data_IF_695552439909
#
_entry.id   IF_695552439909
#
_cell.length_a   1.000
_cell.length_b   1.000
_cell.length_c   1.000
_cell.angle_alpha   90.00
_cell.angle_beta   90.00
_cell.angle_gamma   90.00
#
_symmetry.space_group_name_H-M   'P 1'
#
loop_
_entity.id
_entity.type
_entity.pdbx_description
1 polymer ?
#
# COMPACT_ATOMS: atom_id res chain seq x y z
N UNK A 1 1.66 17.23 41.18
CA UNK A 1 1.65 18.59 40.03
C UNK A 1 2.11 18.13 39.04
N UNK A 2 0.96 17.78 37.71
CA UNK A 2 1.37 17.09 36.80
C UNK A 2 1.64 18.12 35.39
N UNK A 3 2.36 17.76 35.09
CA UNK A 3 3.25 18.67 33.83
C UNK A 3 2.20 19.31 32.75
N UNK A 4 1.54 20.28 32.78
CA UNK A 4 0.75 20.52 31.50
C UNK A 4 1.06 20.51 29.99
N UNK A 5 2.84 19.94 29.61
CA UNK A 5 3.08 20.25 28.54
C UNK A 5 3.18 18.81 27.92
N UNK A 6 2.53 17.91 28.29
CA UNK A 6 2.47 17.09 27.28
C UNK A 6 1.94 16.88 26.46
N UNK A 7 1.83 17.62 25.47
CA UNK A 7 1.21 17.69 24.22
C UNK A 7 1.13 16.31 23.29
N UNK A 8 0.02 16.10 23.64
CA UNK A 8 -0.13 14.31 22.76
C UNK A 8 -0.40 15.04 21.59
N UNK A 9 1.00 14.58 20.90
CA UNK A 9 1.59 14.44 19.56
C UNK A 9 -0.13 14.11 18.25
N UNK A 10 -0.79 14.74 18.17
CA UNK A 10 -1.74 14.56 17.60
C UNK A 10 -1.21 13.30 16.73
N UNK A 11 -1.71 11.87 17.08
CA UNK A 11 -1.55 10.71 16.01
C UNK A 11 -2.20 10.60 14.83
N UNK A 12 -1.35 10.82 13.59
CA UNK A 12 -1.60 10.90 12.67
C UNK A 12 -2.19 9.42 12.31
N UNK A 13 -3.32 9.72 11.47
CA UNK A 13 -4.17 8.58 10.88
C UNK A 13 -4.00 8.32 9.36
N UNK A 14 -3.55 7.41 8.98
CA UNK A 14 -3.37 7.25 7.52
C UNK A 14 -4.31 6.88 6.98
N UNK A 15 -4.59 7.12 5.62
CA UNK A 15 -5.81 6.52 5.36
C UNK A 15 -6.14 5.92 3.92
N UNK A 16 -6.21 4.55 3.57
CA UNK A 16 -6.08 3.70 2.25
C UNK A 16 -7.02 2.87 2.38
N UNK A 17 -7.14 2.44 0.70
CA UNK A 17 -8.16 1.73 0.61
C UNK A 17 -8.31 0.56 0.61
N UNK A 18 -7.31 -0.13 0.94
CA UNK A 18 -7.66 -1.64 1.04
C UNK A 18 -6.55 -2.50 2.40
N UNK A 19 -6.84 -3.49 2.65
CA UNK A 19 -5.84 -4.22 3.69
C UNK A 19 -4.93 -4.54 2.76
N UNK A 20 -4.68 -4.42 1.71
CA UNK A 20 -3.51 -4.98 0.75
C UNK A 20 -1.87 -3.99 1.58
N UNK A 21 -2.61 -2.35 1.41
CA UNK A 21 -2.31 -1.27 1.75
C UNK A 21 -1.56 -1.52 3.26
N UNK A 22 -2.55 -1.70 3.78
CA UNK A 22 -2.85 -1.75 5.67
C UNK A 22 -1.49 -2.86 5.79
N UNK A 23 -1.45 -3.55 5.12
CA UNK A 23 -0.41 -5.21 5.52
C UNK A 23 1.18 -4.21 4.90
N UNK A 24 1.04 -4.15 3.91
CA UNK A 24 2.46 -3.39 3.40
C UNK A 24 2.90 -2.37 4.45
N UNK A 25 2.27 -1.69 4.74
CA UNK A 25 2.60 -0.51 5.42
C UNK A 25 3.04 -1.11 6.90
N UNK A 26 2.47 -2.06 7.38
CA UNK A 26 2.56 -2.55 8.63
C UNK A 26 3.75 -3.32 8.84
N UNK A 27 3.86 -4.03 8.11
CA UNK A 27 5.27 -4.76 7.51
C UNK A 27 6.73 -3.98 7.13
N UNK A 28 6.29 -2.81 6.43
CA UNK A 28 7.58 -1.71 6.24
C UNK A 28 7.80 -1.15 7.52
N UNK A 29 6.75 -0.58 8.49
CA UNK A 29 7.30 0.20 9.63
C UNK A 29 7.85 -0.69 10.69
N UNK A 30 7.50 -2.15 10.51
CA UNK A 30 8.25 -3.33 11.16
C UNK A 30 9.57 -3.84 11.02
N UNK A 31 10.02 -3.76 10.02
CA UNK A 31 11.32 -3.35 8.93
C UNK A 31 12.21 -2.59 9.28
N UNK A 32 11.30 -1.16 9.54
CA UNK A 32 12.17 0.22 9.80
C UNK A 32 12.35 0.11 11.53
N UNK A 33 11.67 -0.61 12.19
CA UNK A 33 11.70 -1.17 13.86
C UNK A 33 11.25 0.32 14.48
N UNK A 34 9.94 1.19 13.54
CA UNK A 34 8.61 1.81 13.76
C UNK A 34 7.66 0.94 14.62
N UNK A 35 7.07 2.33 15.34
CA UNK A 35 5.61 1.94 15.77
C UNK A 35 4.64 1.50 14.80
N UNK A 36 4.02 0.69 15.30
CA UNK A 36 2.41 0.21 14.42
C UNK A 36 1.69 1.22 13.89
N UNK A 37 1.85 1.82 12.76
CA UNK A 37 0.82 2.51 12.31
C UNK A 37 -0.52 2.57 12.92
N UNK A 38 -1.35 4.12 12.94
CA UNK A 38 -2.83 4.02 13.14
C UNK A 38 -3.12 4.03 11.39
N UNK A 39 -3.87 3.10 11.11
CA UNK A 39 -4.41 3.43 9.49
C UNK A 39 -5.58 2.96 9.55
N UNK A 40 -6.40 3.33 8.57
CA UNK A 40 -8.17 3.69 8.51
C UNK A 40 -8.42 3.00 7.01
N UNK A 41 -8.76 1.17 7.42
CA UNK A 41 -9.15 0.70 5.67
C UNK A 41 -10.71 1.36 5.41
N UNK A 42 -10.60 2.11 3.80
CA UNK A 42 -11.80 2.51 3.42
C UNK A 42 -12.81 1.53 2.92
N UNK A 43 -12.19 0.30 2.26
CA UNK A 43 -13.28 -0.78 1.92
C UNK A 43 -13.54 -0.47 -0.03
N UNK A 44 -13.09 0.60 -0.30
CA UNK A 44 -13.64 1.55 -1.61
C UNK A 44 -12.80 3.07 -1.48
N UNK A 45 -12.56 3.31 -2.73
CA UNK A 45 -12.02 4.99 -2.60
C UNK A 45 -12.77 6.13 -2.55
N UNK A 46 -14.35 5.62 -2.92
CA UNK A 46 -15.55 6.37 -3.00
C UNK A 46 -16.00 6.63 -1.92
N UNK A 47 -15.52 6.21 -0.39
CA UNK A 47 -16.03 6.12 0.72
C UNK A 47 -15.12 7.31 1.30
N UNK A 48 -13.62 7.77 0.58
CA UNK A 48 -12.91 8.95 1.79
C UNK A 48 -13.63 9.62 2.13
N UNK A 49 -14.34 10.46 1.11
CA UNK A 49 -15.03 12.22 1.12
C UNK A 49 -16.22 11.62 3.01
N UNK A 50 -16.50 10.80 2.83
CA UNK A 50 -17.99 10.25 3.60
C UNK A 50 -16.95 9.99 5.46
N UNK A 51 -15.76 8.74 4.91
CA UNK A 51 -14.95 8.91 6.17
C UNK A 51 -14.05 10.52 6.36
N UNK A 52 -13.52 11.02 5.64
CA UNK A 52 -13.42 12.44 6.16
C UNK A 52 -14.18 13.51 7.41
N UNK A 53 -15.54 13.47 6.22
CA UNK A 53 -16.61 14.25 7.06
C UNK A 53 -16.81 13.66 8.53
N UNK A 54 -16.90 12.33 8.55
CA UNK A 54 -16.58 11.72 10.06
C UNK A 54 -15.43 11.51 11.26
N UNK A 55 -14.46 11.84 10.44
CA UNK A 55 -12.96 11.94 11.15
C UNK A 55 -12.98 13.18 11.72
N UNK A 56 -13.23 14.09 11.21
CA UNK A 56 -13.24 15.30 11.81
C UNK A 56 -11.71 16.24 11.35
N UNK A 57 -11.44 16.88 12.70
CA UNK A 57 -10.00 17.40 12.69
C UNK A 57 -8.75 16.81 12.99
N UNK A 58 -8.95 15.52 12.71
CA UNK A 58 -7.67 14.59 12.94
C UNK A 58 -7.21 14.80 11.62
N UNK A 59 -5.11 14.42 12.06
CA UNK A 59 -4.40 14.46 11.33
C UNK A 59 -4.52 13.40 9.85
N UNK A 60 -4.76 13.96 8.89
CA UNK A 60 -4.89 12.99 7.39
C UNK A 60 -4.15 12.80 6.84
N UNK A 61 -3.30 11.70 6.29
CA UNK A 61 -2.93 11.32 5.04
C UNK A 61 -3.11 10.05 4.29
N UNK A 62 -2.94 10.48 3.10
CA UNK A 62 -3.47 9.24 2.54
C UNK A 62 -2.51 8.22 2.04
N UNK A 63 -2.45 7.25 1.35
CA UNK A 63 -2.11 6.04 0.10
C UNK A 63 -2.50 6.12 -0.46
N UNK A 64 -2.81 5.75 -1.98
CA UNK A 64 -3.46 5.11 -2.79
C UNK A 64 -3.16 5.07 -4.35
N UNK A 65 -3.61 4.65 -5.23
CA UNK A 65 -3.03 3.78 -6.16
C UNK A 65 -3.10 5.34 -7.36
N UNK A 66 -2.45 4.65 -8.29
CA UNK A 66 -2.72 6.55 -9.57
C UNK A 66 -4.25 5.96 -9.28
N UNK A 67 -4.82 5.42 -9.94
CA UNK A 67 -6.35 5.48 -10.46
C UNK A 67 -7.28 6.20 -9.42
N UNK A 68 -6.96 6.37 -8.27
CA UNK A 68 -7.77 6.92 -7.10
C UNK A 68 -7.00 8.10 -6.70
N UNK A 69 -6.05 8.70 -7.13
CA UNK A 69 -5.20 9.91 -6.78
C UNK A 69 -6.38 11.20 -6.86
N UNK A 70 -7.07 11.47 -7.57
CA UNK A 70 -8.12 12.67 -8.26
C UNK A 70 -9.22 12.28 -6.76
N UNK A 71 -9.62 11.18 -6.49
CA UNK A 71 -10.71 11.06 -5.28
C UNK A 71 -9.61 11.97 -3.79
N UNK A 72 -8.24 10.96 -3.50
CA UNK A 72 -7.66 11.25 -2.71
C UNK A 72 -7.86 12.61 -2.41
N UNK A 73 -7.22 13.14 -3.57
CA UNK A 73 -6.29 14.79 -3.39
C UNK A 73 -7.63 15.52 -2.99
N UNK A 74 -8.96 14.99 -3.75
CA UNK A 74 -10.22 16.27 -3.68
C UNK A 74 -10.55 15.92 -1.82
N UNK A 75 -10.11 15.14 -1.31
CA UNK A 75 -10.65 15.09 0.31
C UNK A 75 -9.63 14.63 0.97
N UNK A 76 -8.47 14.99 0.85
CA UNK A 76 -6.95 14.84 1.81
C UNK A 76 -5.92 15.76 1.09
N UNK A 77 -5.34 17.02 2.15
CA UNK A 77 -4.25 17.80 1.74
C UNK A 77 -3.09 16.95 1.83
N UNK A 78 -2.47 16.00 2.15
CA UNK A 78 -1.53 15.00 1.77
C UNK A 78 -1.48 13.84 1.39
N UNK A 79 -1.34 12.92 0.10
CA UNK A 79 -1.33 12.44 -0.53
C UNK A 79 -0.52 11.86 -0.58
N UNK A 80 -0.16 10.24 -0.68
CA UNK A 80 1.16 9.26 -1.57
C UNK A 80 0.39 8.62 -2.35
N UNK A 81 1.01 8.68 -3.72
CA UNK A 81 0.56 7.54 -5.27
C UNK A 81 1.45 6.28 -5.21
N UNK A 82 0.88 5.22 -4.93
CA UNK A 82 1.86 4.62 -6.07
C UNK A 82 1.32 4.24 -7.42
N UNK A 83 2.36 3.94 -8.14
CA UNK A 83 2.37 4.15 -9.26
C UNK A 83 2.63 3.04 -10.09
N UNK A 84 1.77 1.92 -10.85
CA UNK A 84 0.21 2.53 -10.89
C UNK A 84 -0.15 1.81 -9.91
N UNK A 85 0.02 1.06 -9.30
CA UNK A 85 -0.53 0.50 -7.63
C UNK A 85 0.47 -0.27 -6.86
N UNK A 86 0.16 -0.57 -5.68
CA UNK A 86 0.75 -0.93 -4.67
C UNK A 86 1.68 -2.18 -5.06
N UNK A 87 0.82 -2.92 -5.73
CA UNK A 87 1.70 -4.18 -6.41
C UNK A 87 2.83 -3.85 -7.84
N UNK A 88 2.41 -2.85 -8.19
CA UNK A 88 3.60 -2.43 -9.06
C UNK A 88 4.60 -1.62 -8.74
N UNK A 89 4.49 -0.97 -7.44
CA UNK A 89 5.98 -0.46 -6.25
C UNK A 89 6.47 -1.63 -5.88
N UNK A 90 6.11 -2.29 -5.70
CA UNK A 90 6.49 -3.75 -4.55
C UNK A 90 7.59 -4.43 -5.67
N UNK A 91 6.90 -5.12 -6.90
CA UNK A 91 7.48 -5.65 -8.26
C UNK A 91 8.84 -4.94 -8.78
N UNK A 92 8.38 -3.52 -9.03
CA UNK A 92 9.63 -2.83 -9.54
C UNK A 92 10.99 -2.71 -8.35
N UNK A 93 10.68 -2.26 -7.00
CA UNK A 93 11.21 -1.81 -6.19
C UNK A 93 12.22 -3.47 -5.55
N UNK A 94 11.68 -4.87 -6.01
CA UNK A 94 11.71 -5.82 -6.26
C UNK A 94 12.93 -6.45 -7.29
N UNK A 95 12.61 -5.82 -8.34
CA UNK A 95 13.00 -6.59 -9.60
C UNK A 95 12.39 -7.96 -10.41
N UNK A 96 11.74 -7.83 -11.35
CA UNK A 96 10.83 -8.73 -12.08
C UNK A 96 11.47 -9.84 -11.70
N UNK A 97 12.59 -10.47 -11.86
CA UNK A 97 13.37 -11.47 -11.52
C UNK A 97 13.13 -11.90 -10.20
N UNK A 98 13.19 -11.63 -9.08
CA UNK A 98 12.85 -11.86 -7.82
C UNK A 98 11.25 -12.07 -7.19
N UNK A 99 10.60 -11.02 -7.91
CA UNK A 99 9.22 -11.23 -7.67
C UNK A 99 8.95 -12.65 -8.13
N UNK A 100 9.29 -13.24 -9.28
CA UNK A 100 8.91 -14.12 -9.72
C UNK A 100 9.10 -15.20 -8.79
N UNK A 101 10.69 -15.28 -8.31
CA UNK A 101 10.90 -16.09 -7.75
C UNK A 101 10.33 -16.46 -6.56
N UNK A 102 9.58 -15.67 -6.11
CA UNK A 102 8.70 -15.50 -4.36
C UNK A 102 7.39 -15.74 -5.17
N UNK A 103 7.07 -16.00 -6.39
CA UNK A 103 5.38 -16.37 -6.84
C UNK A 103 5.57 -17.88 -7.03
N UNK A 104 4.05 -18.44 -6.60
CA UNK A 104 3.56 -19.86 -6.32
C UNK A 104 4.10 -20.04 -7.95
N UNK A 105 4.13 -21.55 -7.34
CA UNK A 105 4.01 -22.33 -9.41
C UNK A 105 2.89 -22.18 -9.99
N UNK A 106 1.79 -22.03 -9.46
CA UNK A 106 0.87 -21.51 -10.32
C UNK A 106 0.83 -20.72 -11.01
N UNK A 107 1.64 -19.55 -10.88
CA UNK A 107 2.02 -18.49 -11.56
C UNK A 107 2.70 -18.87 -13.15
N UNK A 108 3.87 -19.59 -13.06
CA UNK A 108 4.66 -20.33 -14.23
C UNK A 108 2.98 -21.59 -14.89
N UNK A 109 2.07 -21.57 -14.38
CA UNK A 109 0.93 -22.12 -14.98
C UNK A 109 0.09 -21.36 -15.83
N UNK A 110 -0.31 -20.58 -14.88
CA UNK A 110 -0.75 -19.22 -15.55
C UNK A 110 -0.13 -18.57 -17.13
N UNK A 111 1.02 -18.40 -16.92
CA UNK A 111 1.83 -17.44 -17.92
C UNK A 111 1.58 -18.49 -18.95
N UNK A 112 1.52 -19.35 -18.88
CA UNK A 112 0.73 -20.71 -20.87
C UNK A 112 -0.46 -20.19 -21.32
N UNK A 113 -1.05 -19.38 -20.75
CA UNK A 113 -2.37 -19.16 -21.05
C UNK A 113 -2.25 -18.35 -22.28
N UNK A 114 -3.47 -18.64 -23.51
CA UNK A 114 -3.23 -17.95 -24.59
C UNK A 114 -3.49 -16.15 -24.30
N UNK A 115 -4.46 -15.92 -23.28
CA UNK A 115 -4.76 -14.54 -22.71
C UNK A 115 -3.40 -13.82 -22.05
N UNK A 116 -2.68 -14.36 -22.25
CA UNK A 116 -0.96 -13.91 -21.38
C UNK A 116 0.01 -14.04 -22.19
N UNK A 117 -0.32 -14.37 -23.63
CA UNK A 117 0.66 -14.23 -24.64
C UNK A 117 0.97 -12.67 -24.54
N UNK A 118 2.50 -12.27 -25.06
CA UNK A 118 3.25 -10.98 -25.46
C UNK A 118 2.26 -9.30 -23.82
N UNK A 119 2.13 -10.30 -22.99
CA UNK A 119 1.63 -9.33 -22.30
C UNK A 119 3.13 -9.19 -21.09
N UNK A 120 3.65 -7.90 -20.85
CA UNK A 120 4.68 -7.54 -20.12
C UNK A 120 4.69 -8.32 -18.81
N UNK A 121 5.49 -8.82 -18.15
CA UNK A 121 6.32 -9.88 -16.97
C UNK A 121 6.12 -9.02 -15.86
N UNK A 122 6.06 -8.02 -15.62
CA UNK A 122 5.98 -6.92 -14.42
C UNK A 122 3.71 -7.17 -14.93
N UNK A 123 3.38 -6.91 -15.62
CA UNK A 123 1.78 -6.85 -16.14
C UNK A 123 1.19 -8.45 -15.81
N UNK A 124 2.00 -8.95 -15.86
CA UNK A 124 1.20 -10.61 -15.83
C UNK A 124 1.40 -10.66 -14.22
N UNK A 125 2.93 -10.54 -13.45
CA UNK A 125 2.64 -10.68 -12.13
C UNK A 125 1.27 -9.72 -11.11
N UNK A 126 1.49 -8.14 -12.07
CA UNK A 126 -0.08 -7.90 -11.16
C UNK A 126 -0.92 -8.39 -11.58
N UNK A 127 -1.86 -9.05 -12.51
CA UNK A 127 -2.48 -9.67 -13.03
C UNK A 127 -2.65 -10.64 -11.96
N UNK A 128 -1.57 -11.76 -11.82
CA UNK A 128 -1.94 -12.73 -10.81
C UNK A 128 -2.03 -12.20 -9.38
N UNK A 129 -0.79 -11.30 -8.65
CA UNK A 129 -1.47 -10.82 -7.74
C UNK A 129 -3.10 -10.41 -7.45
N UNK A 130 -3.52 -10.12 -8.37
CA UNK A 130 -4.88 -9.17 -8.37
C UNK A 130 -6.27 -10.19 -8.64
N UNK A 131 -5.77 -10.77 -8.74
CA UNK A 131 -6.98 -12.14 -9.63
C UNK A 131 -7.62 -13.33 -8.80
N UNK A 132 -6.32 -13.58 -7.57
CA UNK A 132 -7.10 -14.40 -6.46
C UNK A 132 -7.25 -13.34 -5.12
N UNK A 133 -8.28 -13.91 -4.76
CA UNK A 133 -8.79 -13.51 -3.37
C UNK A 133 -7.73 -14.01 -2.41
N UNK A 134 -7.23 -13.49 -1.33
CA UNK A 134 -5.73 -13.52 -0.64
C UNK A 134 -4.50 -13.48 -0.97
N UNK A 135 -4.46 -13.50 -2.57
CA UNK A 135 -2.63 -13.21 -3.01
C UNK A 135 -2.69 -12.21 -2.78
N UNK A 136 -3.28 -10.72 -2.85
CA UNK A 136 -3.12 -9.89 -2.63
C UNK A 136 -2.57 -9.32 -1.12
N UNK A 137 -2.86 -10.50 -0.33
CA UNK A 137 -2.53 -9.89 1.26
C UNK A 137 -1.59 -10.56 1.74
N UNK A 138 -1.33 -11.85 1.12
CA UNK A 138 -0.33 -12.51 1.53
C UNK A 138 0.84 -12.21 0.77
N UNK A 139 1.23 -11.87 -0.41
CA UNK A 139 2.74 -10.93 -1.57
C UNK A 139 2.30 -9.70 -1.01
N UNK A 140 1.30 -8.91 0.02
CA UNK A 140 2.06 -7.25 0.36
C UNK A 140 3.08 -7.74 1.21
N UNK A 141 2.78 -8.66 2.61
CA UNK A 141 3.76 -8.76 3.68
C UNK A 141 5.02 -9.39 2.75
N UNK A 142 4.84 -10.69 1.97
CA UNK A 142 5.99 -11.56 1.47
C UNK A 142 6.79 -10.89 0.78
N UNK A 143 6.56 -9.61 -0.21
CA UNK A 143 7.16 -8.82 -0.91
C UNK A 143 7.74 -7.65 -0.10
N UNK A 144 7.28 -7.12 1.36
CA UNK A 144 8.04 -6.44 1.66
C UNK A 144 8.91 -6.52 2.40
N UNK A 145 8.85 -8.27 2.65
CA UNK A 145 9.93 -8.65 3.45
C UNK A 145 11.19 -8.95 3.03
N UNK A 146 11.26 -8.88 1.33
CA UNK A 146 12.73 -9.16 0.90
C UNK A 146 12.49 -8.06 -0.15
N UNK A 147 12.32 -6.97 0.22
CA UNK A 147 13.17 -5.75 -0.50
C UNK A 147 14.13 -4.99 0.13
N UNK A 148 15.22 -4.57 -0.88
CA UNK A 148 16.50 -3.76 0.03
C UNK A 148 15.92 -2.27 0.21
N UNK A 149 15.06 -1.94 -1.16
CA UNK A 149 14.88 -0.49 -1.16
C UNK A 149 13.37 -0.14 -0.85
N UNK A 150 13.06 0.51 0.52
CA UNK A 150 11.38 0.62 -0.04
C UNK A 150 10.42 1.71 -0.50
N UNK A 151 9.63 1.31 -1.56
CA UNK A 151 9.45 2.38 -2.36
C UNK A 151 9.25 3.96 -1.85
N UNK A 152 8.97 4.73 -2.24
CA UNK A 152 9.17 5.94 -1.64
C UNK A 152 7.80 6.48 -1.25
N UNK A 153 6.72 6.04 -1.89
CA UNK A 153 5.40 6.34 -1.57
C UNK A 153 5.09 5.77 0.02
N UNK A 154 5.34 4.68 -0.04
CA UNK A 154 4.93 3.59 1.67
C UNK A 154 6.37 4.44 2.43
N UNK A 155 7.73 4.97 2.31
CA UNK A 155 8.41 5.36 2.73
C UNK A 155 7.77 6.60 3.31
N UNK A 156 7.33 7.47 1.99
CA UNK A 156 6.83 9.39 2.65
C UNK A 156 5.51 8.96 3.23
N UNK A 157 4.74 8.25 3.36
CA UNK A 157 3.69 8.28 3.79
C UNK A 157 3.64 8.04 5.56
N UNK A 158 5.00 7.06 5.80
CA UNK A 158 4.90 7.11 6.85
C UNK A 158 6.35 8.12 7.91
N UNK A 159 7.28 8.60 6.67
CA UNK A 159 7.81 9.47 7.36
C UNK A 159 7.02 10.86 7.36
N UNK A 160 5.97 11.15 6.87
CA UNK A 160 4.92 12.32 7.33
C UNK A 160 4.71 12.71 8.96
N UNK A 161 4.96 13.87 9.24
CA UNK A 161 5.03 14.40 10.30
C UNK A 161 3.52 14.99 10.69
#
# INVERSE_FOLDING_TARGET
MEDPHVQRRRSRLIVVEGESDRIALEAVAERLGRERPEIAVLGGAHSIASFVALAGKQNLVGLCDRNEEFLFRRALARVYVCDPDLEGELIRALGTERAVALADPSFATLQKQPAWRGMPLEDQLRRYLSGRSGNKLRYARLFVEALDVIPPPLRGVLDER
#
